data_IF_098437106843
#
_entry.id   IF_098437106843
#
_cell.length_a   1.000
_cell.length_b   1.000
_cell.length_c   1.000
_cell.angle_alpha   90.00
_cell.angle_beta   90.00
_cell.angle_gamma   90.00
#
_symmetry.space_group_name_H-M   'P 1'
#
loop_
_entity.id
_entity.type
_entity.pdbx_description
1 polymer ?
#
# COMPACT_ATOMS: atom_id res chain seq x y z
N UNK A 1 13.85 52.50 -74.44
CA UNK A 1 13.05 51.08 -74.65
C UNK A 1 12.36 50.87 -73.51
N UNK A 2 11.21 50.21 -73.28
CA UNK A 2 10.20 51.14 -73.37
C UNK A 2 8.57 50.99 -72.06
N UNK A 3 8.33 52.29 -72.48
CA UNK A 3 6.73 52.00 -72.02
C UNK A 3 5.66 51.77 -70.86
N UNK A 4 5.30 52.01 -69.99
CA UNK A 4 3.97 53.06 -70.30
C UNK A 4 2.98 52.94 -69.24
N UNK A 5 2.67 54.33 -68.43
CA UNK A 5 0.93 54.63 -67.74
C UNK A 5 0.78 53.41 -66.94
N UNK A 6 -0.05 54.19 -65.96
CA UNK A 6 -0.73 55.48 -65.77
C UNK A 6 -1.85 55.65 -64.75
N UNK A 7 -1.40 56.73 -64.20
CA UNK A 7 -3.10 57.26 -63.33
C UNK A 7 -3.87 56.69 -62.55
N UNK A 8 -4.10 57.59 -61.07
CA UNK A 8 -4.67 58.60 -60.91
C UNK A 8 -6.04 58.16 -60.33
N UNK A 9 -7.30 58.77 -59.26
CA UNK A 9 -6.83 59.65 -58.53
C UNK A 9 -7.98 59.52 -57.57
N UNK A 10 -7.95 59.86 -56.31
CA UNK A 10 -8.99 61.13 -55.41
C UNK A 10 -10.00 59.70 -54.97
N UNK A 11 -9.88 59.66 -53.51
CA UNK A 11 -10.21 60.85 -52.50
C UNK A 11 -11.29 61.21 -52.16
N UNK A 12 -12.61 60.53 -51.73
CA UNK A 12 -12.95 61.99 -49.95
C UNK A 12 -13.89 61.18 -49.09
N UNK A 13 -13.25 60.93 -48.09
CA UNK A 13 -13.95 60.94 -46.61
C UNK A 13 -14.83 62.10 -46.88
N UNK A 14 -15.61 62.81 -45.45
CA UNK A 14 -16.05 62.22 -44.13
C UNK A 14 -17.64 62.80 -44.02
N UNK A 15 -18.16 61.82 -43.11
CA UNK A 15 -18.36 63.05 -41.96
C UNK A 15 -19.32 62.55 -40.93
N UNK A 16 -19.10 62.08 -39.19
CA UNK A 16 -19.76 62.34 -38.12
C UNK A 16 -21.28 61.82 -38.37
N UNK A 17 -21.86 61.46 -37.03
CA UNK A 17 -22.08 61.48 -35.57
C UNK A 17 -21.98 60.81 -35.02
N UNK A 18 -21.16 60.45 -33.60
CA UNK A 18 -21.26 60.42 -32.24
C UNK A 18 -22.24 60.99 -31.05
N UNK A 19 -22.29 60.11 -30.35
CA UNK A 19 -22.72 60.56 -28.94
C UNK A 19 -22.47 59.22 -28.00
N UNK A 20 -21.10 59.00 -27.59
CA UNK A 20 -20.65 59.40 -26.09
C UNK A 20 -21.54 59.21 -24.95
N UNK A 21 -21.30 58.00 -24.50
CA UNK A 21 -20.56 58.67 -22.85
C UNK A 21 -20.28 57.25 -22.34
N UNK A 22 -19.13 57.50 -21.16
CA UNK A 22 -18.36 56.90 -20.44
C UNK A 22 -18.78 56.89 -18.51
N UNK A 23 -17.90 56.28 -18.25
CA UNK A 23 -17.20 55.08 -17.78
C UNK A 23 -17.69 54.46 -16.17
N UNK A 24 -17.38 53.46 -15.64
CA UNK A 24 -17.29 53.46 -14.00
C UNK A 24 -16.46 52.29 -13.68
N UNK A 25 -15.04 52.20 -13.12
CA UNK A 25 -14.03 51.43 -12.82
C UNK A 25 -14.78 50.47 -11.35
N UNK A 26 -14.63 48.80 -11.41
CA UNK A 26 -13.39 48.00 -10.78
C UNK A 26 -13.03 47.27 -10.97
N UNK A 27 -11.73 46.30 -9.83
CA UNK A 27 -11.37 45.40 -10.36
C UNK A 27 -11.78 44.18 -9.26
N UNK A 28 -11.53 43.37 -8.73
CA UNK A 28 -11.73 42.02 -8.93
C UNK A 28 -11.79 41.32 -7.18
N UNK A 29 -13.21 40.09 -7.00
CA UNK A 29 -13.02 40.07 -5.64
C UNK A 29 -13.90 38.83 -6.00
N UNK A 30 -13.05 37.51 -5.41
CA UNK A 30 -13.08 36.60 -4.91
C UNK A 30 -14.04 36.36 -3.68
N UNK A 31 -14.76 34.79 -3.92
CA UNK A 31 -15.46 34.07 -2.55
C UNK A 31 -15.93 32.92 -3.01
N UNK A 32 -15.39 31.72 -3.41
CA UNK A 32 -15.87 30.26 -2.63
C UNK A 32 -17.41 30.56 -2.11
N UNK A 33 -17.77 29.23 -2.22
CA UNK A 33 -17.84 27.70 -2.06
C UNK A 33 -19.06 27.46 -1.50
N UNK A 34 -19.35 26.24 -2.44
CA UNK A 34 -20.49 24.85 -2.08
C UNK A 34 -20.56 24.42 -2.52
N UNK A 35 -20.50 23.79 -3.64
CA UNK A 35 -20.33 22.88 -4.50
C UNK A 35 -18.97 21.68 -4.39
N UNK A 36 -18.17 21.73 -3.83
CA UNK A 36 -17.08 21.16 -3.24
C UNK A 36 -17.00 19.94 -2.22
N UNK A 37 -18.27 20.14 -1.63
CA UNK A 37 -18.11 19.23 -0.38
C UNK A 37 -19.17 18.29 -0.44
N UNK A 38 -20.06 18.51 -0.79
CA UNK A 38 -21.30 17.47 -0.98
C UNK A 38 -20.58 16.37 -1.95
N UNK A 39 -19.31 16.43 -3.28
CA UNK A 39 -18.88 15.47 -3.58
C UNK A 39 -17.93 14.43 -2.62
N UNK A 40 -17.78 15.56 -1.81
CA UNK A 40 -16.57 14.54 -1.01
C UNK A 40 -17.30 13.80 -0.05
N UNK A 41 -18.72 13.77 0.75
CA UNK A 41 -18.95 12.74 1.24
C UNK A 41 -19.89 11.93 0.53
N UNK A 42 -19.90 11.88 -0.98
CA UNK A 42 -20.55 10.73 -1.73
C UNK A 42 -19.91 9.69 -1.57
N UNK A 43 -18.31 10.02 -1.65
CA UNK A 43 -17.48 9.20 -1.83
C UNK A 43 -17.19 8.22 -0.53
N UNK A 44 -17.20 8.20 0.43
CA UNK A 44 -17.81 8.07 1.84
C UNK A 44 -18.54 7.36 1.92
N UNK A 45 -19.87 7.58 1.59
CA UNK A 45 -21.21 6.51 1.50
C UNK A 45 -21.08 5.51 0.45
N UNK A 46 -20.36 5.61 -0.79
CA UNK A 46 -20.24 4.34 -1.43
C UNK A 46 -19.50 3.79 -1.00
N UNK A 47 -18.65 3.88 -0.31
CA UNK A 47 -17.50 2.57 0.58
C UNK A 47 -18.13 2.34 1.83
N UNK A 48 -19.04 2.93 1.98
CA UNK A 48 -19.94 2.06 2.62
C UNK A 48 -21.35 1.01 2.91
N UNK A 49 -21.61 0.98 1.60
CA UNK A 49 -22.25 0.34 0.76
C UNK A 49 -22.31 -0.82 0.49
N UNK A 50 -20.46 -1.06 0.17
CA UNK A 50 -19.95 -2.16 -0.29
C UNK A 50 -19.87 -3.40 1.01
N UNK A 51 -19.96 -3.15 1.84
CA UNK A 51 -19.36 -3.76 2.87
C UNK A 51 -20.65 -4.36 3.37
N UNK A 52 -22.27 -4.17 3.17
CA UNK A 52 -23.45 -4.76 3.28
C UNK A 52 -23.32 -5.82 2.45
N UNK A 53 -22.99 -6.52 1.43
CA UNK A 53 -23.58 -7.17 0.28
C UNK A 53 -22.64 -8.61 0.79
N UNK A 54 -21.84 -8.93 1.55
CA UNK A 54 -21.13 -10.20 1.96
C UNK A 54 -21.89 -10.57 2.97
N UNK A 55 -23.46 -11.25 2.53
CA UNK A 55 -24.23 -11.60 4.25
C UNK A 55 -22.83 -13.26 3.88
N UNK A 56 -23.36 -14.08 4.59
CA UNK A 56 -22.33 -15.02 5.45
C UNK A 56 -23.05 -16.72 4.38
N UNK A 57 -22.45 -16.75 3.67
CA UNK A 57 -22.43 -18.35 2.71
C UNK A 57 -21.64 -19.56 4.34
N UNK A 58 -22.62 -19.88 5.12
CA UNK A 58 -22.72 -20.91 5.77
C UNK A 58 -21.70 -21.99 5.12
N UNK A 59 -20.25 -21.85 4.75
CA UNK A 59 -19.64 -23.11 5.13
C UNK A 59 -18.16 -23.73 6.53
N UNK A 60 -18.35 -25.07 6.70
CA UNK A 60 -18.33 -25.16 7.98
C UNK A 60 -16.52 -25.14 7.83
N UNK A 61 -16.63 -24.63 9.26
CA UNK A 61 -15.01 -24.16 9.74
C UNK A 61 -13.98 -25.18 9.61
N UNK A 62 -13.47 -24.24 8.85
CA UNK A 62 -12.04 -25.18 8.81
C UNK A 62 -11.14 -24.03 9.25
N UNK A 63 -10.23 -24.35 9.60
CA UNK A 63 -9.43 -23.26 10.35
C UNK A 63 -8.77 -22.61 9.29
N UNK A 64 -8.78 -21.18 9.20
CA UNK A 64 -8.44 -20.42 8.55
C UNK A 64 -7.21 -20.35 8.32
N UNK A 65 -6.08 -21.32 8.05
CA UNK A 65 -4.76 -21.63 7.75
C UNK A 65 -3.93 -20.46 7.50
N UNK A 66 -3.56 -19.27 8.14
CA UNK A 66 -2.58 -18.15 8.06
C UNK A 66 -1.02 -19.45 7.52
N UNK A 67 -0.25 -18.78 6.57
CA UNK A 67 0.84 -19.65 6.33
C UNK A 67 1.67 -19.60 7.17
N UNK A 68 2.50 -20.30 8.02
CA UNK A 68 4.08 -19.90 8.71
C UNK A 68 4.77 -19.63 7.85
N UNK A 69 5.35 -18.19 7.83
CA UNK A 69 6.43 -18.03 7.28
C UNK A 69 7.46 -19.16 7.43
N UNK A 70 8.06 -19.94 6.69
CA UNK A 70 9.48 -20.33 6.72
C UNK A 70 10.21 -20.91 8.41
N UNK A 71 9.51 -21.86 8.88
CA UNK A 71 10.22 -22.30 10.04
C UNK A 71 11.59 -23.38 9.93
N UNK A 72 12.48 -22.67 9.95
CA UNK A 72 14.00 -23.53 10.06
C UNK A 72 13.70 -24.09 11.54
N UNK A 73 14.18 -24.94 11.22
CA UNK A 73 13.95 -26.31 12.37
C UNK A 73 14.98 -25.28 13.60
N UNK A 74 14.48 -25.30 15.09
CA UNK A 74 14.78 -25.45 16.27
C UNK A 74 14.96 -26.42 16.83
N UNK A 75 16.42 -26.41 17.57
CA UNK A 75 16.41 -28.14 18.61
C UNK A 75 15.61 -27.75 19.12
N UNK A 76 15.26 -29.07 19.67
CA UNK A 76 14.02 -29.24 20.99
C UNK A 76 15.37 -29.07 22.40
N UNK A 77 14.80 -28.71 23.43
CA UNK A 77 15.31 -28.75 24.16
C UNK A 77 14.26 -28.24 25.46
N UNK A 78 13.42 -29.28 26.32
CA UNK A 78 12.44 -29.16 27.42
C UNK A 78 12.92 -28.43 28.23
N UNK A 79 11.97 -27.85 29.14
CA UNK A 79 12.07 -27.31 30.90
C UNK A 79 11.30 -26.32 31.04
N UNK A 80 9.88 -26.88 31.13
CA UNK A 80 8.78 -26.21 31.72
C UNK A 80 9.50 -25.73 33.11
N UNK A 81 9.04 -24.47 32.74
CA UNK A 81 9.45 -23.23 34.14
C UNK A 81 7.90 -21.95 34.30
N UNK A 82 7.15 -21.87 35.27
CA UNK A 82 6.33 -21.36 35.60
C UNK A 82 6.45 -20.32 35.08
N UNK A 83 5.89 -19.25 34.29
CA UNK A 83 5.88 -18.48 33.57
C UNK A 83 5.65 -17.05 34.94
N UNK A 84 6.61 -16.29 35.37
CA UNK A 84 6.08 -14.92 35.88
C UNK A 84 5.11 -14.16 35.13
N UNK A 85 4.28 -14.14 35.33
CA UNK A 85 3.28 -13.15 33.82
C UNK A 85 3.77 -12.27 33.03
N UNK A 86 4.44 -12.85 32.22
CA UNK A 86 5.18 -11.89 30.93
C UNK A 86 4.75 -10.77 30.41
N UNK A 87 4.36 -9.42 31.08
CA UNK A 87 4.23 -8.09 31.28
C UNK A 87 4.15 -7.73 29.79
N UNK A 88 3.57 -8.28 28.75
CA UNK A 88 3.62 -7.60 27.51
C UNK A 88 3.66 -6.22 27.45
N UNK A 89 4.77 -5.81 26.68
CA UNK A 89 4.91 -4.20 26.65
C UNK A 89 3.70 -3.34 26.27
N UNK A 90 3.20 -2.73 27.58
CA UNK A 90 2.09 -1.87 27.30
C UNK A 90 2.40 -0.28 26.07
N UNK A 91 3.34 -0.31 25.97
CA UNK A 91 3.56 0.72 25.00
C UNK A 91 3.25 0.64 23.53
N UNK A 92 2.19 0.65 23.20
CA UNK A 92 1.23 0.62 21.84
C UNK A 92 1.80 1.63 20.97
N UNK A 93 2.10 3.21 21.66
CA UNK A 93 2.54 4.12 20.94
C UNK A 93 4.19 3.98 20.50
N UNK A 94 4.96 3.21 21.30
CA UNK A 94 6.48 2.75 20.67
C UNK A 94 6.27 1.92 19.65
N UNK A 95 5.50 0.49 19.78
CA UNK A 95 5.35 -0.35 18.73
C UNK A 95 5.07 0.56 17.48
N UNK A 96 3.83 1.52 17.87
CA UNK A 96 3.60 1.70 16.46
C UNK A 96 4.57 3.06 15.75
N UNK A 97 5.13 3.37 16.88
CA UNK A 97 6.24 4.41 15.83
C UNK A 97 7.37 3.31 15.72
N UNK A 98 7.72 2.61 16.14
CA UNK A 98 8.48 1.45 15.26
C UNK A 98 7.99 0.74 14.10
N UNK A 99 6.80 0.47 13.92
CA UNK A 99 6.29 -0.18 12.59
C UNK A 99 6.12 1.12 11.45
N UNK A 100 6.32 2.36 11.41
CA UNK A 100 6.62 2.96 10.58
C UNK A 100 7.90 3.56 10.34
N UNK A 101 8.89 3.88 11.13
CA UNK A 101 10.36 3.62 11.15
C UNK A 101 10.86 2.40 10.59
N UNK A 102 10.41 1.40 10.73
CA UNK A 102 10.83 0.29 10.02
C UNK A 102 10.25 -0.05 8.47
N UNK A 103 8.89 0.20 8.39
CA UNK A 103 8.47 0.26 7.04
C UNK A 103 9.08 1.54 6.41
N UNK A 104 9.37 2.87 7.08
CA UNK A 104 9.77 3.70 6.07
C UNK A 104 11.32 3.83 5.76
N UNK A 105 11.78 2.86 6.72
CA UNK A 105 13.84 2.60 6.35
C UNK A 105 13.96 1.56 5.30
N UNK A 106 13.09 0.57 5.15
CA UNK A 106 12.77 -0.62 4.34
C UNK A 106 12.33 -0.44 2.82
N UNK A 107 11.09 0.45 2.67
CA UNK A 107 11.01 0.57 1.60
C UNK A 107 11.77 1.85 0.84
N UNK A 108 12.42 2.87 2.07
CA UNK A 108 13.55 3.52 1.05
C UNK A 108 14.75 2.84 -0.02
N UNK A 109 15.12 1.29 0.98
CA UNK A 109 16.05 0.88 -0.01
C UNK A 109 15.30 0.04 -1.12
N UNK A 110 14.38 -0.20 -1.27
CA UNK A 110 13.27 -1.11 -2.53
C UNK A 110 13.05 -0.46 -3.26
N UNK A 111 12.61 1.15 -2.89
CA UNK A 111 12.01 1.99 -3.67
C UNK A 111 12.82 2.16 -4.90
N UNK A 112 14.23 2.47 -4.87
CA UNK A 112 15.08 2.80 -5.83
C UNK A 112 14.35 1.83 -7.62
N UNK A 113 14.54 0.59 -7.12
CA UNK A 113 14.18 -0.29 -8.15
C UNK A 113 12.84 -0.56 -8.81
N UNK A 114 12.01 0.00 -7.97
CA UNK A 114 10.49 -0.14 -8.17
C UNK A 114 10.34 1.29 -9.02
N UNK A 115 10.92 2.43 -8.67
CA UNK A 115 10.97 3.65 -9.14
C UNK A 115 10.99 3.48 -10.82
N UNK A 116 12.63 2.40 -11.14
CA UNK A 116 13.20 1.99 -12.66
C UNK A 116 11.91 1.59 -13.20
N UNK A 117 11.41 0.27 -12.64
CA UNK A 117 10.10 0.38 -13.69
C UNK A 117 9.22 0.50 -13.83
N UNK A 118 8.73 1.38 -12.88
CA UNK A 118 6.84 2.16 -13.02
C UNK A 118 7.64 3.22 -14.03
N UNK A 119 8.44 3.86 -13.85
CA UNK A 119 8.69 5.13 -14.74
C UNK A 119 9.36 4.72 -16.20
N UNK A 120 9.72 3.71 -16.59
CA UNK A 120 9.82 2.98 -17.56
C UNK A 120 8.38 2.87 -18.50
N UNK A 121 7.75 2.17 -17.88
CA UNK A 121 6.50 1.52 -17.84
C UNK A 121 5.29 2.80 -18.41
N UNK A 122 5.84 4.15 -18.17
CA UNK A 122 5.10 5.39 -18.05
C UNK A 122 5.63 6.19 -19.36
N UNK A 123 6.69 5.90 -19.37
CA UNK A 123 7.57 6.65 -20.14
C UNK A 123 7.18 5.16 -22.14
N UNK A 124 6.98 4.57 -22.03
CA UNK A 124 6.75 3.42 -22.69
C UNK A 124 5.23 4.01 -23.29
N UNK A 125 4.65 4.13 -22.17
CA UNK A 125 3.24 3.97 -22.86
C UNK A 125 2.98 5.59 -23.49
N UNK A 126 3.84 6.35 -23.14
CA UNK A 126 3.64 7.51 -24.23
C UNK A 126 4.42 7.73 -25.19
N UNK A 127 5.04 6.54 -25.43
CA UNK A 127 6.38 6.32 -26.87
C UNK A 127 7.27 6.85 -26.42
N UNK A 128 7.87 7.62 -25.62
CA UNK A 128 9.22 8.10 -25.82
C UNK A 128 10.49 7.97 -25.61
N UNK A 129 10.33 6.59 -24.47
CA UNK A 129 11.79 5.19 -24.77
C UNK A 129 11.08 4.24 -25.00
N UNK A 130 12.20 3.61 -25.24
CA UNK A 130 11.84 2.01 -24.52
C UNK A 130 11.80 1.67 -23.31
N UNK A 131 11.22 0.68 -22.74
CA UNK A 131 11.75 0.28 -21.49
C UNK A 131 13.45 0.17 -20.72
N UNK A 132 14.17 -0.47 -21.79
CA UNK A 132 15.77 -0.67 -21.03
C UNK A 132 15.98 0.67 -21.43
N UNK A 133 16.30 1.58 -22.13
CA UNK A 133 16.26 2.81 -22.27
C UNK A 133 15.99 3.76 -21.03
N UNK A 134 15.04 3.89 -20.78
CA UNK A 134 14.75 4.49 -19.24
C UNK A 134 14.95 4.01 -18.28
N UNK A 135 14.80 2.67 -18.04
CA UNK A 135 15.78 2.20 -16.48
C UNK A 135 17.38 2.70 -16.87
N UNK A 136 17.71 2.32 -18.24
CA UNK A 136 19.27 2.69 -18.29
C UNK A 136 19.84 4.25 -17.97
N UNK A 137 18.96 5.47 -17.83
CA UNK A 137 18.55 6.21 -18.32
C UNK A 137 18.32 6.94 -16.20
N UNK A 138 17.68 5.94 -15.78
CA UNK A 138 17.35 6.11 -14.29
C UNK A 138 18.75 5.07 -13.19
N UNK A 139 18.82 4.74 -13.56
CA UNK A 139 20.35 3.59 -12.97
C UNK A 139 21.72 4.58 -13.28
N UNK A 140 22.02 5.01 -14.31
CA UNK A 140 22.65 6.23 -14.65
C UNK A 140 22.07 7.41 -13.12
N UNK A 141 21.60 8.41 -13.57
CA UNK A 141 20.91 9.38 -12.73
C UNK A 141 20.97 8.82 -11.11
N UNK A 142 20.39 7.58 -10.92
CA UNK A 142 20.57 7.70 -9.67
C UNK A 142 22.17 7.15 -9.08
N UNK A 143 22.99 6.73 -9.67
CA UNK A 143 24.93 6.37 -9.76
C UNK A 143 25.53 8.02 -9.75
N UNK A 144 25.11 8.54 -10.58
CA UNK A 144 25.61 10.12 -10.85
C UNK A 144 25.21 11.19 -9.96
N UNK A 145 23.51 11.32 -9.34
CA UNK A 145 23.49 11.95 -8.60
C UNK A 145 22.52 12.29 -7.15
N UNK A 146 22.68 10.68 -6.46
CA UNK A 146 22.07 10.21 -5.37
C UNK A 146 20.96 10.72 -4.73
N UNK A 147 21.62 12.03 -4.08
CA UNK A 147 21.03 13.28 -3.43
C UNK A 147 20.43 14.21 -3.90
N UNK A 148 19.96 14.10 -5.50
CA UNK A 148 19.25 14.91 -6.23
C UNK A 148 18.15 14.00 -6.31
N UNK A 149 18.52 12.88 -7.55
CA UNK A 149 17.66 11.53 -7.23
C UNK A 149 16.53 10.96 -5.80
N UNK A 150 17.25 11.46 -4.69
CA UNK A 150 16.40 10.89 -3.30
C UNK A 150 15.19 12.48 -3.06
N UNK A 151 15.53 13.40 -3.95
CA UNK A 151 14.85 14.92 -3.60
C UNK A 151 13.81 14.60 -4.74
N UNK A 152 14.23 13.82 -5.62
CA UNK A 152 13.63 14.21 -7.32
C UNK A 152 11.60 13.43 -6.77
N UNK A 153 10.87 14.19 -7.02
CA UNK A 153 9.22 13.77 -7.15
C UNK A 153 9.24 12.19 -7.77
N UNK A 154 10.04 11.39 -8.58
CA UNK A 154 9.90 10.72 -9.27
C UNK A 154 9.94 9.09 -8.03
N UNK A 155 11.22 9.61 -7.26
CA UNK A 155 11.23 8.63 -6.04
C UNK A 155 10.61 8.65 -4.98
N UNK A 156 10.15 10.12 -4.53
CA UNK A 156 9.15 10.14 -3.45
C UNK A 156 7.74 9.50 -3.17
N UNK A 157 7.01 10.16 -4.59
CA UNK A 157 6.07 8.87 -5.00
C UNK A 157 5.88 7.68 -4.87
N UNK A 158 7.01 7.10 -5.46
CA UNK A 158 7.32 5.36 -5.13
C UNK A 158 7.00 5.30 -3.90
N UNK A 159 8.52 5.89 -3.26
CA UNK A 159 8.85 5.71 -1.63
C UNK A 159 7.43 5.88 -0.95
N UNK A 160 6.69 7.09 -0.51
CA UNK A 160 5.48 7.33 -0.43
C UNK A 160 4.53 6.11 -0.15
N UNK A 161 4.43 5.75 -1.52
CA UNK A 161 3.13 4.75 -1.84
C UNK A 161 3.64 3.37 -1.12
N UNK A 162 5.00 2.75 -0.73
CA UNK A 162 5.45 1.73 -0.21
C UNK A 162 5.34 1.81 1.01
N UNK A 163 5.85 3.04 1.45
CA UNK A 163 6.06 3.41 2.80
C UNK A 163 4.57 3.45 3.96
N UNK A 164 3.23 4.11 3.05
CA UNK A 164 2.41 4.21 3.16
C UNK A 164 1.50 2.43 3.82
N UNK A 165 1.91 1.66 2.44
CA UNK A 165 1.23 0.54 2.63
C UNK A 165 1.90 -0.48 3.93
N UNK A 166 3.11 -0.66 3.49
CA UNK A 166 4.12 -1.04 4.89
C UNK A 166 3.71 -0.30 6.32
N UNK A 167 3.47 0.48 6.06
CA UNK A 167 3.65 1.11 7.50
C UNK A 167 1.96 1.10 8.14
N UNK A 168 0.62 0.64 7.35
CA UNK A 168 -0.19 0.62 7.64
C UNK A 168 -0.57 -0.72 7.81
N UNK A 169 -0.08 -1.72 7.38
CA UNK A 169 0.01 -3.07 7.60
C UNK A 169 0.57 -3.31 8.49
N UNK A 170 1.78 -2.66 9.27
CA UNK A 170 2.33 -2.94 10.40
C UNK A 170 1.59 -2.77 11.60
N UNK A 171 1.14 -1.33 11.36
CA UNK A 171 0.30 -0.59 12.56
C UNK A 171 -1.12 -1.10 12.50
N UNK A 172 -2.03 -2.04 11.62
CA UNK A 172 -2.73 -2.42 11.60
C UNK A 172 -2.48 -3.78 12.44
N UNK A 173 -1.67 -4.23 12.42
CA UNK A 173 -0.80 -6.04 12.98
C UNK A 173 -0.69 -5.71 14.31
N UNK A 174 0.02 -4.86 15.00
CA UNK A 174 0.09 -4.45 16.15
C UNK A 174 -0.75 -3.85 16.92
N UNK A 175 -1.86 -2.93 16.35
CA UNK A 175 -3.56 -2.45 16.90
C UNK A 175 -4.21 -4.24 17.36
N UNK A 176 -4.54 -4.80 15.92
CA UNK A 176 -5.47 -5.93 16.15
C UNK A 176 -4.60 -7.35 17.11
N UNK A 177 -3.27 -6.91 17.72
CA UNK A 177 -2.30 -7.89 18.04
C UNK A 177 -2.65 -7.52 19.69
N UNK A 178 -2.81 -6.21 19.91
CA UNK A 178 -3.15 -4.98 20.98
C UNK A 178 -4.71 -5.40 21.62
N UNK A 179 -5.46 -5.27 21.04
CA UNK A 179 -6.57 -5.95 21.36
C UNK A 179 -7.06 -6.85 21.17
N UNK A 180 -6.51 -8.13 20.98
CA UNK A 180 -6.58 -9.52 21.20
C UNK A 180 -6.03 -10.08 22.60
N UNK A 181 -4.65 -9.19 22.76
CA UNK A 181 -4.21 -9.29 23.88
C UNK A 181 -5.29 -8.83 25.42
N UNK A 182 -5.34 -7.82 25.38
CA UNK A 182 -6.29 -6.97 26.33
C UNK A 182 -7.58 -7.88 26.17
N UNK A 183 -8.19 -8.60 25.19
CA UNK A 183 -9.63 -9.24 25.34
C UNK A 183 -9.36 -10.49 26.01
N UNK A 184 -7.91 -11.22 25.63
CA UNK A 184 -7.00 -12.23 26.09
C UNK A 184 -7.45 -12.00 28.00
N UNK A 185 -6.90 -11.55 27.93
CA UNK A 185 -6.90 -10.79 29.90
C UNK A 185 -7.63 -10.63 30.37
N UNK A 186 -8.93 -10.12 29.45
CA UNK A 186 -10.22 -9.95 30.28
C UNK A 186 -11.29 -10.90 30.63
N UNK A 187 -10.43 -11.79 29.62
CA UNK A 187 -11.37 -13.27 29.94
C UNK A 187 -11.22 -14.15 30.53
N UNK A 188 -9.51 -14.23 30.70
CA UNK A 188 -8.80 -15.03 31.85
C UNK A 188 -9.01 -14.47 33.36
N UNK A 189 -9.06 -13.03 33.48
CA UNK A 189 -9.41 -12.88 34.90
C UNK A 189 -11.47 -12.98 35.00
N UNK A 190 -11.80 -13.60 34.03
CA UNK A 190 -13.21 -14.36 33.86
C UNK A 190 -13.39 -15.69 34.45
N UNK A 191 -12.73 -16.02 33.66
CA UNK A 191 -12.44 -17.53 34.30
C UNK A 191 -11.58 -18.06 35.98
N UNK A 192 -10.86 -17.37 36.04
CA UNK A 192 -9.81 -17.59 36.83
C UNK A 192 -10.88 -17.73 38.14
N UNK A 193 -11.97 -16.85 38.04
CA UNK A 193 -12.96 -17.65 39.28
C UNK A 193 -14.20 -18.33 38.42
N UNK A 194 -14.06 -18.99 37.84
CA UNK A 194 -14.99 -20.37 37.31
C UNK A 194 -14.17 -21.50 36.93
N UNK A 195 -13.04 -21.99 38.18
CA UNK A 195 -12.34 -23.50 37.35
C UNK A 195 -13.23 -24.35 38.12
N UNK A 196 -14.15 -24.90 37.07
CA UNK A 196 -14.49 -26.22 36.78
C UNK A 196 -14.13 -26.45 34.98
N UNK A 197 -12.77 -27.40 34.81
CA UNK A 197 -12.00 -27.19 33.66
C UNK A 197 -12.75 -28.34 32.35
N UNK A 198 -13.94 -27.34 32.00
CA UNK A 198 -14.75 -27.68 30.67
C UNK A 198 -13.77 -26.65 29.66
N UNK A 199 -12.97 -27.20 28.71
CA UNK A 199 -12.67 -26.73 27.31
C UNK A 199 -13.81 -26.28 26.58
N UNK A 200 -14.82 -24.81 26.60
CA UNK A 200 -15.88 -24.41 26.24
C UNK A 200 -15.50 -24.93 24.73
N UNK A 201 -16.50 -25.70 23.48
CA UNK A 201 -16.26 -25.32 22.52
C UNK A 201 -16.71 -24.08 22.00
N UNK A 202 -17.81 -23.06 22.43
CA UNK A 202 -17.93 -21.83 22.34
C UNK A 202 -16.67 -20.51 22.43
N UNK A 203 -15.83 -20.99 23.36
CA UNK A 203 -14.75 -20.15 23.36
C UNK A 203 -13.93 -20.83 22.05
N UNK A 204 -13.50 -21.48 21.95
CA UNK A 204 -12.82 -21.69 20.56
C UNK A 204 -13.58 -21.21 19.18
N UNK A 205 -14.70 -21.40 19.18
CA UNK A 205 -14.95 -20.88 17.92
C UNK A 205 -15.53 -19.02 18.49
N UNK A 206 -15.15 -18.57 19.45
CA UNK A 206 -15.01 -16.97 19.58
C UNK A 206 -13.51 -16.76 19.37
N UNK A 207 -13.07 -17.68 19.41
CA UNK A 207 -11.28 -17.04 19.10
C UNK A 207 -10.71 -17.28 17.55
N UNK A 208 -11.82 -18.52 17.30
CA UNK A 208 -11.51 -18.31 15.39
C UNK A 208 -12.48 -17.65 15.05
N UNK A 209 -13.41 -16.57 15.00
CA UNK A 209 -14.36 -15.43 14.73
C UNK A 209 -13.44 -14.80 14.76
N UNK A 210 -12.81 -14.27 16.27
CA UNK A 210 -11.47 -12.80 16.22
C UNK A 210 -10.62 -13.19 15.54
N UNK A 211 -9.84 -14.01 15.11
CA UNK A 211 -8.91 -14.36 14.17
C UNK A 211 -9.10 -14.13 12.69
N UNK A 212 -10.38 -14.25 12.15
CA UNK A 212 -10.90 -14.01 10.93
C UNK A 212 -11.32 -13.08 11.10
N UNK A 213 -11.74 -11.93 11.97
CA UNK A 213 -12.52 -10.75 11.40
C UNK A 213 -10.66 -10.01 12.16
N UNK A 214 -9.84 -9.84 12.27
CA UNK A 214 -8.53 -9.31 12.27
C UNK A 214 -7.50 -9.45 11.34
N UNK A 215 -8.17 -10.71 10.35
CA UNK A 215 -7.54 -11.07 9.38
C UNK A 215 -8.29 -10.55 8.40
N UNK A 216 -9.41 -10.10 7.79
CA UNK A 216 -9.92 -8.88 7.19
C UNK A 216 -9.82 -8.14 7.54
N UNK A 217 -9.94 -7.44 8.93
CA UNK A 217 -9.65 -5.94 9.25
C UNK A 217 -8.05 -5.40 8.73
N UNK A 218 -6.88 -6.43 8.64
CA UNK A 218 -5.45 -5.87 8.50
C UNK A 218 -5.58 -6.11 6.99
N UNK A 219 -6.52 -6.74 6.06
CA UNK A 219 -6.37 -6.77 4.83
C UNK A 219 -7.00 -6.08 3.99
N UNK A 220 -8.63 -5.54 4.41
CA UNK A 220 -9.30 -4.51 4.03
C UNK A 220 -8.65 -2.86 4.39
N UNK A 221 -8.46 -2.85 5.45
CA UNK A 221 -7.17 -1.44 5.77
C UNK A 221 -6.24 -1.74 4.95
N UNK A 222 -5.69 -2.70 4.70
CA UNK A 222 -4.16 -2.15 3.96
C UNK A 222 -4.80 -1.93 2.55
N UNK A 223 -5.89 -3.27 1.88
CA UNK A 223 -6.08 -2.87 0.49
C UNK A 223 -6.60 -1.12 0.18
N UNK A 224 -7.28 -0.43 1.22
CA UNK A 224 -7.55 0.60 0.88
C UNK A 224 -6.36 1.76 1.13
N UNK A 225 -5.67 1.42 1.74
CA UNK A 225 -4.38 2.37 1.76
C UNK A 225 -3.74 1.82 0.41
N UNK A 226 -3.52 1.06 0.56
CA UNK A 226 -2.58 0.38 -1.15
C UNK A 226 -3.20 0.73 -1.85
N UNK A 227 -4.70 0.86 -2.14
CA UNK A 227 -5.14 1.10 -3.75
C UNK A 227 -5.42 2.85 -3.80
N UNK A 228 -5.29 3.25 -2.58
CA UNK A 228 -5.11 5.27 -2.34
C UNK A 228 -4.15 5.43 -2.63
N UNK A 229 -2.94 4.84 -2.14
CA UNK A 229 -1.24 5.42 -2.28
C UNK A 229 -1.23 5.26 -3.89
N UNK A 230 -1.51 3.92 -4.48
CA UNK A 230 -1.19 3.40 -5.66
C UNK A 230 -1.97 4.64 -6.40
N UNK A 231 -2.90 4.36 -6.42
CA UNK A 231 -4.05 5.90 -7.70
C UNK A 231 -3.27 7.29 -7.49
N UNK A 232 -3.13 7.61 -6.06
CA UNK A 232 -2.29 9.15 -6.66
C UNK A 232 -1.20 8.89 -6.88
N UNK A 233 -0.38 7.92 -6.50
CA UNK A 233 1.16 7.83 -7.49
C UNK A 233 1.02 7.59 -9.35
N UNK A 234 0.28 6.88 -9.41
CA UNK A 234 0.07 6.74 -10.61
C UNK A 234 -0.56 8.09 -11.63
N UNK A 235 -1.64 8.74 -11.14
CA UNK A 235 -1.69 9.86 -11.58
C UNK A 235 -0.46 10.83 -11.15
N UNK A 236 0.19 11.03 -10.78
CA UNK A 236 1.18 11.65 -10.25
C UNK A 236 2.55 11.81 -11.58
N UNK A 237 2.39 10.09 -11.67
CA UNK A 237 3.33 9.62 -12.61
C UNK A 237 2.62 9.96 -14.04
N UNK A 238 1.64 9.56 -14.42
CA UNK A 238 1.07 10.18 -15.50
C UNK A 238 1.21 11.63 -16.00
N UNK A 239 1.19 12.26 -15.10
CA UNK A 239 1.39 13.98 -15.38
C UNK A 239 3.18 13.99 -15.55
N UNK A 240 3.62 13.16 -14.52
CA UNK A 240 5.27 13.84 -14.60
C UNK A 240 6.08 13.18 -15.99
N UNK A 241 5.63 11.83 -15.98
CA UNK A 241 6.44 11.08 -17.46
C UNK A 241 5.28 11.13 -18.92
N UNK A 242 4.13 11.33 -18.99
CA UNK A 242 3.18 11.00 -19.66
C UNK A 242 2.78 12.69 -20.47
N UNK A 243 1.79 12.83 -21.27
CA UNK A 243 1.92 13.62 -22.14
C UNK A 243 1.21 14.95 -21.41
N UNK A 244 2.48 15.73 -21.46
CA UNK A 244 1.97 17.02 -20.91
C UNK A 244 1.18 17.65 -21.52
N UNK A 245 0.40 17.71 -22.75
CA UNK A 245 -1.09 18.71 -22.84
C UNK A 245 -2.24 18.41 -22.48
N UNK A 246 -2.07 16.94 -21.96
CA UNK A 246 -3.66 16.79 -20.98
C UNK A 246 -3.14 17.25 -19.66
N UNK A 247 -4.39 17.92 -19.11
CA UNK A 247 -4.48 19.12 -18.06
C UNK A 247 -4.94 17.79 -16.99
N UNK A 248 -5.84 16.95 -17.54
CA UNK A 248 -6.29 16.33 -16.37
C UNK A 248 -6.60 14.51 -16.82
N UNK A 249 -6.85 13.60 -15.34
CA UNK A 249 -6.67 12.31 -15.85
C UNK A 249 -7.78 11.70 -15.97
N UNK A 250 -8.22 10.90 -17.27
CA UNK A 250 -9.67 10.62 -17.51
C UNK A 250 -9.98 9.94 -16.34
N UNK A 251 -11.49 9.46 -16.28
CA UNK A 251 -12.13 8.36 -15.21
C UNK A 251 -11.54 6.90 -15.67
N UNK A 252 -11.79 7.38 -16.89
CA UNK A 252 -11.69 5.24 -16.77
C UNK A 252 -10.30 5.24 -16.94
N UNK A 253 -9.02 6.27 -16.79
CA UNK A 253 -7.70 5.82 -16.09
C UNK A 253 -8.06 5.07 -14.70
N UNK A 254 -8.66 5.99 -13.86
CA UNK A 254 -8.61 5.61 -12.37
C UNK A 254 -9.32 4.18 -12.45
N UNK A 255 -10.16 4.14 -12.95
CA UNK A 255 -11.20 2.83 -13.21
C UNK A 255 -10.41 1.53 -13.87
N UNK A 256 -9.36 1.19 -14.62
CA UNK A 256 -8.38 0.71 -14.64
C UNK A 256 -7.52 0.76 -14.05
N UNK A 257 -6.86 1.40 -13.22
CA UNK A 257 -6.04 1.47 -12.26
C UNK A 257 -6.36 1.13 -10.96
N UNK A 258 -7.94 1.15 -10.74
CA UNK A 258 -8.38 0.02 -9.24
C UNK A 258 -8.77 -1.01 -9.74
N UNK A 259 -9.47 -1.41 -10.78
CA UNK A 259 -9.27 -2.64 -11.50
C UNK A 259 -7.91 -3.34 -11.36
N UNK A 260 -6.65 -3.15 -11.79
CA UNK A 260 -5.20 -3.58 -11.59
C UNK A 260 -5.24 -3.96 -10.12
N UNK A 261 -5.60 -2.72 -9.19
CA UNK A 261 -4.76 -2.88 -7.91
C UNK A 261 -6.15 -3.93 -6.98
N UNK A 262 -7.39 -4.29 -7.70
CA UNK A 262 -7.77 -5.24 -6.74
C UNK A 262 -7.72 -7.07 -7.61
N UNK A 263 -6.94 -6.86 -8.70
CA UNK A 263 -6.63 -8.36 -9.56
C UNK A 263 -5.54 -8.41 -8.38
N UNK A 264 -3.84 -7.56 -8.86
CA UNK A 264 -3.19 -7.96 -7.43
C UNK A 264 -3.42 -8.21 -6.00
N UNK A 265 -4.24 -7.41 -5.51
CA UNK A 265 -4.64 -8.10 -4.50
C UNK A 265 -5.65 -8.94 -4.32
N UNK A 266 -6.55 -9.29 -5.14
CA UNK A 266 -7.33 -10.66 -5.01
C UNK A 266 -6.24 -11.85 -5.47
N UNK A 267 -5.54 -11.79 -6.10
CA UNK A 267 -4.21 -12.88 -6.55
C UNK A 267 -3.48 -13.33 -5.03
N UNK A 268 -3.05 -12.12 -5.06
CA UNK A 268 -1.89 -11.93 -3.14
C UNK A 268 -2.70 -12.61 -1.75
N UNK A 269 -3.98 -12.62 -1.85
CA UNK A 269 -4.72 -12.88 -0.56
C UNK A 269 -5.48 -13.86 -0.59
N UNK A 270 -6.48 -13.68 -1.88
CA UNK A 270 -7.20 -14.73 -2.16
C UNK A 270 -7.33 -16.10 -2.85
N UNK A 271 -6.84 -16.02 -3.87
CA UNK A 271 -6.44 -16.78 -4.76
C UNK A 271 -5.60 -17.72 -4.64
N UNK A 272 -4.37 -18.01 -3.97
CA UNK A 272 -3.68 -18.73 -3.63
C UNK A 272 -4.13 -19.68 -2.83
N UNK A 273 -5.03 -20.04 -2.04
CA UNK A 273 -5.20 -20.67 -1.26
C UNK A 273 -6.27 -21.95 -2.41
N UNK A 274 -6.98 -21.36 -2.89
CA UNK A 274 -8.09 -21.91 -4.32
C UNK A 274 -6.68 -22.70 -4.95
N UNK A 275 -5.82 -21.86 -5.44
CA UNK A 275 -4.92 -22.33 -6.33
C UNK A 275 -3.84 -23.86 -5.97
N UNK A 276 -3.64 -23.02 -4.21
CA UNK A 276 -2.90 -24.19 -3.73
C UNK A 276 -3.78 -26.07 -3.76
N UNK A 277 -5.23 -25.27 -3.07
CA UNK A 277 -6.07 -26.90 -3.19
C UNK A 277 -6.43 -27.50 -4.37
N UNK A 278 -6.54 -26.78 -5.46
CA UNK A 278 -6.54 -27.18 -6.81
C UNK A 278 -5.37 -28.34 -7.14
N UNK A 279 -4.45 -27.57 -6.97
CA UNK A 279 -3.34 -27.87 -7.44
C UNK A 279 -2.57 -28.88 -6.69
N UNK A 280 -3.23 -29.30 -5.22
CA UNK A 280 -2.92 -30.86 -4.55
C UNK A 280 -3.24 -31.55 -4.70
N UNK A 281 -5.06 -31.33 -5.49
CA UNK A 281 -5.41 -32.59 -6.17
C UNK A 281 -4.91 -33.17 -7.75
N UNK A 282 -3.69 -32.46 -8.19
CA UNK A 282 -3.37 -32.48 -9.71
C UNK A 282 -2.28 -32.90 -9.84
N UNK A 283 -0.88 -32.13 -8.71
CA UNK A 283 0.17 -32.52 -8.58
C UNK A 283 0.51 -33.57 -7.80
N UNK A 284 1.56 -34.56 -7.95
CA UNK A 284 2.42 -35.30 -6.86
C UNK A 284 3.14 -33.95 -6.24
N UNK A 285 3.07 -33.45 -5.75
CA UNK A 285 4.32 -32.35 -4.83
C UNK A 285 3.73 -32.33 -3.45
N UNK A 286 4.26 -32.30 -2.08
CA UNK A 286 4.63 -32.02 -1.00
C UNK A 286 3.60 -30.72 -1.19
N UNK A 287 2.59 -30.64 0.15
CA UNK A 287 1.55 -29.58 0.58
C UNK A 287 2.05 -28.18 0.17
N UNK A 288 3.34 -28.58 1.25
CA UNK A 288 3.90 -27.04 1.86
C UNK A 288 4.54 -26.31 0.89
N UNK A 289 5.07 -27.16 -0.16
CA UNK A 289 5.80 -26.86 -1.61
C UNK A 289 4.78 -25.90 -2.08
N UNK A 290 3.41 -26.97 -2.80
CA UNK A 290 2.61 -26.63 -3.43
C UNK A 290 1.80 -24.88 -3.07
N UNK A 291 1.88 -25.05 -1.73
CA UNK A 291 1.63 -23.51 -1.37
C UNK A 291 2.39 -22.50 -1.21
N UNK A 292 3.67 -23.25 -0.90
CA UNK A 292 4.75 -22.12 -1.63
C UNK A 292 4.63 -21.40 -2.78
N UNK A 293 4.84 -22.10 -3.80
CA UNK A 293 4.72 -21.97 -5.07
C UNK A 293 3.31 -21.31 -5.60
N UNK A 294 1.80 -21.75 -4.88
CA UNK A 294 0.83 -20.65 -4.77
C UNK A 294 0.68 -19.29 -4.57
N UNK A 295 1.21 -19.43 -3.48
CA UNK A 295 1.34 -17.90 -2.99
C UNK A 295 2.49 -16.99 -3.72
N UNK A 296 3.43 -17.55 -4.60
CA UNK A 296 4.30 -16.81 -4.92
C UNK A 296 4.22 -16.56 -6.23
N UNK A 297 3.31 -17.84 -7.54
CA UNK A 297 3.01 -17.57 -8.77
C UNK A 297 1.76 -17.27 -8.92
N UNK A 298 0.89 -17.14 -8.42
CA UNK A 298 -0.33 -16.24 -8.47
C UNK A 298 -0.39 -14.80 -8.39
N UNK A 299 0.48 -14.42 -7.48
CA UNK A 299 0.56 -12.73 -8.05
C UNK A 299 1.32 -12.42 -9.05
N UNK A 300 2.07 -13.30 -9.46
CA UNK A 300 3.06 -13.11 -10.46
C UNK A 300 2.17 -13.50 -12.30
N UNK A 301 1.40 -14.56 -12.39
CA UNK A 301 0.52 -14.99 -12.99
C UNK A 301 -0.46 -13.77 -13.46
N UNK A 302 -1.25 -12.94 -12.14
CA UNK A 302 -1.76 -12.10 -12.27
C UNK A 302 -1.44 -11.06 -12.90
N UNK A 303 0.09 -10.70 -13.16
CA UNK A 303 0.06 -9.56 -13.90
C UNK A 303 0.05 -9.71 -15.28
N UNK A 304 -0.18 -10.89 -15.93
CA UNK A 304 -0.59 -11.17 -17.31
C UNK A 304 -2.25 -10.36 -17.31
N UNK A 305 -2.81 -10.11 -16.51
CA UNK A 305 -4.19 -9.30 -16.38
C UNK A 305 -3.87 -8.03 -15.97
N UNK A 306 -3.03 -7.54 -15.03
CA UNK A 306 -3.20 -6.73 -14.48
C UNK A 306 -2.43 -5.31 -15.16
N UNK A 307 -0.98 -6.11 -15.85
CA UNK A 307 -0.40 -4.94 -16.53
C UNK A 307 -1.13 -4.79 -17.47
N UNK A 308 -1.81 -5.23 -18.60
CA UNK A 308 -2.21 -4.32 -19.57
C UNK A 308 -3.51 -3.58 -18.97
N UNK A 309 -4.35 -3.52 -17.77
CA UNK A 309 -4.97 -2.76 -17.31
C UNK A 309 -4.53 -1.79 -17.38
N UNK A 310 -2.93 -1.61 -16.58
CA UNK A 310 -2.72 -0.53 -16.29
C UNK A 310 -2.01 0.36 -17.14
N UNK A 311 -1.54 -0.35 -18.28
CA UNK A 311 -0.74 0.32 -19.49
C UNK A 311 -1.80 0.57 -20.19
N UNK A 312 -2.97 0.08 -20.28
CA UNK A 312 -4.27 0.79 -21.01
C UNK A 312 -4.88 1.66 -20.26
N UNK A 313 -4.46 2.08 -19.05
CA UNK A 313 -5.23 3.26 -18.03
C UNK A 313 -4.49 4.62 -17.84
N UNK A 314 -3.32 4.19 -18.90
CA UNK A 314 -2.02 4.99 -19.09
C UNK A 314 -2.08 5.57 -20.42
N UNK A 315 -2.52 4.61 -21.80
CA UNK A 315 -2.59 4.93 -22.80
C UNK A 315 -4.33 5.98 -22.79
N UNK A 316 -5.12 5.45 -22.25
CA UNK A 316 -5.95 6.40 -22.13
C UNK A 316 -6.02 7.78 -21.55
N UNK A 317 -4.67 7.80 -20.89
CA UNK A 317 -4.31 9.43 -20.61
C UNK A 317 -3.08 9.88 -21.33
N UNK A 318 -2.38 9.57 -22.30
CA UNK A 318 -1.45 9.70 -22.89
C UNK A 318 -1.90 9.78 -24.91
N UNK A 319 -3.14 9.07 -24.89
CA UNK A 319 -3.78 9.21 -26.16
C UNK A 319 -5.17 9.34 -26.12
N UNK A 320 -5.41 10.88 -25.64
CA UNK A 320 -7.23 11.28 -26.02
C UNK A 320 -7.81 11.25 -27.25
N UNK A 321 -8.30 9.61 -27.58
CA UNK A 321 -8.75 9.96 -29.13
C UNK A 321 -10.26 10.47 -28.87
N UNK A 322 -10.61 11.22 -30.18
CA UNK A 322 -11.78 11.90 -30.72
C UNK A 322 -12.58 11.13 -30.23
N UNK A 323 -13.87 11.87 -29.72
CA UNK A 323 -15.19 11.58 -29.30
C UNK A 323 -15.93 10.91 -30.82
N UNK A 324 -15.47 11.76 -31.83
CA UNK A 324 -15.95 11.84 -33.00
C UNK A 324 -15.49 9.98 -33.67
N UNK A 325 -14.56 9.36 -33.01
CA UNK A 325 -14.62 7.99 -33.38
C UNK A 325 -15.72 7.34 -32.92
N UNK A 326 -16.33 6.17 -33.32
CA UNK A 326 -16.78 5.10 -32.99
C UNK A 326 -15.99 4.17 -32.07
N UNK A 327 -16.96 3.69 -31.22
CA UNK A 327 -16.22 3.21 -30.01
C UNK A 327 -15.40 1.80 -29.62
N UNK A 328 -15.85 1.12 -31.16
CA UNK A 328 -15.31 0.05 -31.79
C UNK A 328 -13.97 0.18 -32.01
N UNK A 329 -13.93 1.01 -32.99
CA UNK A 329 -12.42 1.69 -33.41
C UNK A 329 -11.73 2.34 -32.51
N UNK A 330 -12.04 2.95 -31.78
CA UNK A 330 -11.34 3.05 -30.61
C UNK A 330 -10.68 2.00 -29.78
N UNK A 331 -11.79 1.00 -29.29
CA UNK A 331 -11.00 -0.38 -28.86
C UNK A 331 -9.87 -1.20 -29.35
N UNK A 332 -10.10 -1.32 -30.87
CA UNK A 332 -9.58 -1.60 -32.08
C UNK A 332 -8.14 -1.18 -31.81
N UNK A 333 -8.35 0.30 -31.79
CA UNK A 333 -6.61 0.92 -32.14
C UNK A 333 -5.76 0.82 -30.34
N UNK A 334 -6.90 0.66 -29.42
CA UNK A 334 -6.42 0.90 -28.05
C UNK A 334 -5.48 -1.02 -27.80
N UNK A 335 -6.23 -2.21 -28.51
CA UNK A 335 -6.42 -3.11 -28.06
C UNK A 335 -4.65 -3.33 -29.54
N UNK A 336 -4.81 -3.13 -30.51
CA UNK A 336 -3.43 -3.19 -31.54
C UNK A 336 -2.11 -2.53 -31.06
N UNK A 337 -2.17 -1.39 -29.98
CA UNK A 337 -1.15 -0.75 -29.41
C UNK A 337 -0.82 -1.51 -28.06
N UNK A 338 -1.84 -1.98 -27.20
CA UNK A 338 -1.87 -3.32 -26.12
C UNK A 338 -0.37 -4.27 -26.21
N UNK A 339 -0.97 -4.82 -27.46
CA UNK A 339 -0.53 -6.23 -28.11
C UNK A 339 0.58 -6.06 -28.59
N UNK A 340 1.31 -5.21 -29.18
CA UNK A 340 2.61 -4.41 -29.51
C UNK A 340 2.92 -4.40 -28.24
N UNK A 341 2.60 -3.93 -26.91
CA UNK A 341 3.69 -3.64 -25.95
C UNK A 341 3.24 -4.47 -24.65
N UNK A 342 2.51 -5.65 -24.48
CA UNK A 342 1.91 -6.29 -23.39
C UNK A 342 3.22 -7.12 -22.77
N UNK A 343 4.21 -7.43 -23.42
CA UNK A 343 5.11 -8.77 -23.39
C UNK A 343 6.19 -8.24 -22.55
N UNK A 344 6.18 -6.63 -22.65
CA UNK A 344 7.66 -6.03 -22.07
C UNK A 344 6.70 -5.11 -20.75
N UNK A 345 5.58 -5.14 -20.97
CA UNK A 345 4.54 -4.68 -19.46
C UNK A 345 4.89 -5.58 -18.95
N UNK A 346 4.21 -6.88 -18.93
CA UNK A 346 3.86 -7.61 -17.92
C UNK A 346 5.30 -8.10 -17.73
N UNK A 347 5.97 -8.59 -18.36
CA UNK A 347 7.55 -8.97 -18.07
C UNK A 347 8.41 -7.94 -16.88
N UNK A 348 8.19 -6.31 -17.14
CA UNK A 348 8.53 -5.28 -16.65
C UNK A 348 7.86 -5.70 -15.33
N UNK A 349 6.67 -5.90 -15.07
CA UNK A 349 5.64 -5.73 -13.95
C UNK A 349 5.92 -7.12 -12.97
N UNK A 350 6.37 -8.09 -13.73
CA UNK A 350 6.77 -9.25 -13.27
C UNK A 350 8.23 -9.34 -12.27
N UNK A 351 9.14 -8.61 -13.26
CA UNK A 351 10.36 -8.37 -12.54
C UNK A 351 10.46 -7.52 -11.11
N UNK A 352 9.28 -6.63 -11.06
CA UNK A 352 9.05 -5.90 -9.92
C UNK A 352 8.58 -6.44 -8.56
N UNK A 353 8.04 -7.31 -9.12
CA UNK A 353 7.36 -8.55 -8.05
C UNK A 353 8.41 -8.59 -6.97
N UNK A 354 9.87 -8.90 -7.42
CA UNK A 354 10.79 -9.63 -6.66
C UNK A 354 11.41 -8.58 -5.29
N UNK A 355 11.83 -7.90 -5.74
CA UNK A 355 12.19 -6.64 -4.39
C UNK A 355 11.34 -6.47 -3.63
N UNK A 356 10.10 -6.57 -4.10
CA UNK A 356 9.26 -6.07 -2.71
C UNK A 356 9.20 -7.21 -1.85
N UNK A 357 8.50 -8.63 -2.72
CA UNK A 357 8.43 -9.67 -1.88
C UNK A 357 9.75 -10.31 -1.26
N UNK A 358 10.79 -10.33 -2.18
CA UNK A 358 11.89 -10.64 -1.39
C UNK A 358 12.72 -9.52 -0.44
N UNK A 359 13.17 -8.05 -0.69
CA UNK A 359 13.84 -7.71 0.50
C UNK A 359 13.12 -7.12 1.23
N UNK A 360 11.97 -6.49 0.28
CA UNK A 360 10.98 -5.69 1.09
C UNK A 360 10.11 -6.78 2.45
N UNK A 361 9.85 -7.43 2.25
CA UNK A 361 8.76 -8.67 2.99
C UNK A 361 10.21 -9.30 4.24
N UNK A 362 11.15 -9.74 3.80
CA UNK A 362 11.85 -10.16 4.51
C UNK A 362 12.37 -9.14 6.01
N UNK A 363 12.85 -8.11 5.61
CA UNK A 363 13.81 -6.84 6.08
C UNK A 363 12.67 -6.17 6.88
N UNK A 364 11.39 -6.24 6.47
CA UNK A 364 10.08 -5.48 7.38
C UNK A 364 9.90 -6.50 8.48
N UNK A 365 9.81 -7.82 8.16
CA UNK A 365 9.89 -8.64 9.55
C UNK A 365 11.01 -8.42 10.41
N UNK A 366 11.89 -8.69 9.90
CA UNK A 366 13.48 -8.70 10.63
C UNK A 366 13.59 -8.02 11.40
N UNK A 367 13.18 -6.52 11.01
CA UNK A 367 13.68 -5.53 11.82
C UNK A 367 12.29 -5.00 12.68
N UNK A 368 11.29 -5.03 12.32
CA UNK A 368 10.20 -5.02 13.20
C UNK A 368 10.56 -6.01 14.48
N UNK A 369 10.68 -7.47 14.10
CA UNK A 369 11.04 -8.16 15.36
C UNK A 369 12.10 -7.53 16.00
N UNK A 370 12.99 -7.45 15.83
CA UNK A 370 14.56 -6.45 16.09
C UNK A 370 13.92 -5.19 17.25
N UNK A 371 13.07 -4.48 16.70
CA UNK A 371 12.29 -3.31 17.21
C UNK A 371 11.91 -3.39 19.06
N UNK A 372 10.70 -4.72 18.51
CA UNK A 372 9.50 -5.37 19.63
C UNK A 372 10.71 -6.07 20.22
N UNK A 373 11.85 -6.82 20.06
CA UNK A 373 13.08 -7.41 20.87
C UNK A 373 13.59 -6.25 21.94
N UNK A 374 14.28 -5.16 21.29
CA UNK A 374 14.79 -3.62 21.95
C UNK A 374 13.51 -3.16 22.83
N UNK A 375 12.32 -2.96 22.85
CA UNK A 375 11.32 -2.43 23.91
C UNK A 375 11.17 -3.39 24.83
N UNK A 376 11.50 -4.98 24.45
CA UNK A 376 11.25 -6.10 25.78
C UNK A 376 12.60 -5.59 26.44
N UNK A 377 13.57 -5.91 25.97
CA UNK A 377 14.57 -5.60 26.48
C UNK A 377 14.73 -3.98 27.49
N UNK A 378 14.46 -3.16 26.90
CA UNK A 378 14.55 -1.86 27.30
C UNK A 378 13.45 -1.75 28.90
N UNK A 379 12.48 -2.54 28.87
CA UNK A 379 10.96 -2.57 29.62
C UNK A 379 11.57 -3.53 31.10
N UNK A 380 12.54 -4.60 30.56
CA UNK A 380 12.98 -5.86 31.41
C UNK A 380 13.86 -4.66 32.69
N UNK A 381 14.65 -3.78 32.01
CA UNK A 381 15.79 -2.88 31.91
C UNK A 381 15.09 -2.05 33.57
N UNK A 382 14.23 -1.41 32.58
CA UNK A 382 13.63 -0.78 33.58
C UNK A 382 12.72 -1.11 35.02
N UNK A 383 12.04 -2.05 34.68
CA UNK A 383 11.90 -2.89 36.16
C UNK A 383 12.56 -3.43 37.04
N UNK A 384 13.90 -4.04 36.17
CA UNK A 384 14.97 -4.28 37.10
C UNK A 384 15.65 -2.90 37.83
N UNK A 385 15.75 -1.84 37.47
CA UNK A 385 16.62 -0.50 38.31
C UNK A 385 14.99 -0.07 39.03
N UNK A 386 13.96 -0.51 38.57
CA UNK A 386 12.68 0.28 40.05
C UNK A 386 12.98 -1.05 41.29
N UNK A 387 13.06 -2.41 41.03
CA UNK A 387 13.03 -3.21 41.62
C UNK A 387 14.73 -2.95 42.80
N UNK A 388 15.85 -2.26 42.08
CA UNK A 388 16.68 -1.98 42.68
C UNK A 388 16.61 -0.41 43.06
N UNK A 389 15.29 0.16 43.12
CA UNK A 389 15.21 1.61 43.71
C UNK A 389 16.36 2.02 44.89
N UNK A 390 16.63 3.15 45.36
CA UNK A 390 16.96 3.67 46.68
C UNK A 390 16.12 3.17 47.60
N UNK A 391 14.75 3.27 47.60
CA UNK A 391 14.04 3.34 48.76
C UNK A 391 13.47 1.53 48.93
N UNK A 392 13.89 0.80 47.73
CA UNK A 392 13.23 -0.45 48.36
C UNK A 392 14.76 -1.31 48.17
N UNK A 393 16.08 -0.80 48.17
CA UNK A 393 17.30 -1.20 48.52
C UNK A 393 17.41 -0.53 50.25
N UNK A 394 16.70 0.30 50.67
CA UNK A 394 16.60 1.52 52.13
C UNK A 394 15.46 0.10 53.05
N UNK A 395 14.50 -0.07 52.38
CA UNK A 395 13.40 -1.03 53.17
C UNK A 395 13.77 -2.12 53.53
N UNK A 396 14.69 -2.76 52.61
CA UNK A 396 15.38 -4.09 52.37
C UNK A 396 16.53 -4.21 53.23
N UNK A 397 17.54 -3.02 53.54
CA UNK A 397 18.16 -3.06 54.73
C UNK A 397 17.39 -2.52 56.00
N UNK A 398 16.80 -2.27 56.27
CA UNK A 398 15.78 -1.86 57.09
C UNK A 398 15.29 -2.91 57.78
N UNK A 399 15.18 -4.00 56.96
CA UNK A 399 13.96 -5.20 57.21
C UNK A 399 15.21 -6.57 57.82
N UNK A 400 16.75 -6.49 56.81
CA UNK A 400 17.86 -7.09 57.23
C UNK A 400 18.23 -6.62 58.84
N UNK A 401 18.47 -5.44 58.53
CA UNK A 401 18.46 -5.04 60.24
C UNK A 401 17.28 -5.21 60.98
N UNK A 402 16.20 -5.69 61.04
CA UNK A 402 15.37 -5.69 62.28
C UNK A 402 15.86 -7.27 62.71
N UNK A 403 15.95 -8.19 61.97
CA UNK A 403 15.84 -9.42 61.45
C UNK A 403 17.37 -10.17 62.39
N UNK A 404 18.47 -9.06 62.53
CA UNK A 404 19.40 -9.23 63.26
C UNK A 404 19.67 -8.96 64.63
N UNK A 405 18.48 -7.71 65.20
CA UNK A 405 17.83 -7.65 66.50
C UNK A 405 17.37 -8.67 67.13
N UNK A 406 16.71 -9.76 65.87
CA UNK A 406 15.73 -10.69 67.28
C UNK A 406 16.38 -11.47 67.33
N UNK A 407 17.54 -12.03 67.21
CA UNK A 407 18.69 -13.16 67.15
C UNK A 407 19.45 -12.71 68.09
#
# INVERSE_FOLDING_TARGET
MPNRLSASSNAHLPRHEQLTTSPSTHSPSTILSSTSIAARTEFLLASTSLVTMISPISKPCYPVFVPPLIRLPSHSSSEASEDPALSWPTNLGEKIVGDVLVATAVTALVSPFLTVVDKALVQRSNGSHTLGQSAWETCVAVAQRPGAYLKSPTYLWMWMTYASTYSAANMLHTVTEHYDYQRDSKTNDTLDQQSNGSYNENTAKTKCTAISSNTATIFVGTTMVNTTASLVKDRAYAKLFGNNSVKAVPNISYGLWMTRDFTVVGSSFILPEYVAAWASHHVEMEPSRVQALSQLGTPILAQTIAGPLHFLGLDCYNRPLSPQTPWNLRVLDRWRVLQQNVIGVVGARMARILPGYGIGGVYNKRWKAQWRDYLIQRQVERSRREELSPASIRQLVALIRSKQQSS
#
